data_IF_060016717196
#
_entry.id   IF_060016717196
#
_cell.length_a   1.000
_cell.length_b   1.000
_cell.length_c   1.000
_cell.angle_alpha   90.00
_cell.angle_beta   90.00
_cell.angle_gamma   90.00
#
_symmetry.space_group_name_H-M   'P 1'
#
loop_
_entity.id
_entity.type
_entity.pdbx_description
1 polymer ?
#
# COMPACT_ATOMS: atom_id res chain seq x y z
N UNK A 1 -16.52 29.44 -19.29
CA UNK A 1 -15.35 28.61 -18.45
C UNK A 1 -16.74 28.27 -16.86
N UNK A 2 -17.07 27.10 -16.65
CA UNK A 2 -17.84 27.01 -15.33
C UNK A 2 -17.07 26.97 -14.16
N UNK A 3 -17.62 27.81 -13.65
CA UNK A 3 -16.79 28.51 -11.91
C UNK A 3 -17.62 28.64 -11.19
N UNK A 4 -19.05 28.28 -11.13
CA UNK A 4 -20.36 27.67 -9.78
C UNK A 4 -20.24 26.22 -9.06
N UNK A 5 -19.54 25.54 -9.52
CA UNK A 5 -19.91 24.15 -9.47
C UNK A 5 -17.74 23.63 -8.99
N UNK A 6 -17.60 22.70 -8.38
CA UNK A 6 -16.01 22.00 -8.01
C UNK A 6 -15.89 21.10 -9.31
N UNK A 7 -14.42 20.95 -9.92
CA UNK A 7 -14.33 20.89 -11.23
C UNK A 7 -12.83 19.78 -10.66
N UNK A 8 -12.28 18.78 -11.41
CA UNK A 8 -11.53 17.74 -11.23
C UNK A 8 -11.10 17.82 -12.88
N UNK A 9 -9.78 18.06 -12.83
CA UNK A 9 -9.04 17.73 -14.38
C UNK A 9 -7.82 17.73 -14.09
N UNK A 10 -6.66 17.19 -15.47
CA UNK A 10 -5.41 16.87 -15.57
C UNK A 10 -4.86 18.01 -16.62
N UNK A 11 -3.71 18.42 -16.19
CA UNK A 11 -2.88 19.55 -17.22
C UNK A 11 -1.64 18.69 -17.07
N UNK A 12 -1.13 18.76 -18.58
CA UNK A 12 0.80 18.35 -18.72
C UNK A 12 1.04 19.05 -19.23
N UNK A 13 2.21 19.78 -18.29
CA UNK A 13 3.55 20.50 -18.18
C UNK A 13 4.57 20.08 -19.21
N UNK A 14 4.67 20.65 -20.28
CA UNK A 14 6.30 19.99 -21.05
C UNK A 14 7.23 20.89 -20.06
N UNK A 15 8.25 20.37 -20.02
CA UNK A 15 9.36 21.11 -18.99
C UNK A 15 10.54 21.20 -20.01
N UNK A 16 10.62 20.15 -20.81
CA UNK A 16 11.54 20.16 -21.81
C UNK A 16 10.95 19.00 -22.82
N UNK A 17 11.93 19.19 -24.07
CA UNK A 17 11.95 18.11 -25.01
C UNK A 17 11.68 16.95 -24.99
N UNK A 18 12.17 16.50 -23.76
CA UNK A 18 12.06 14.98 -23.15
C UNK A 18 11.32 14.21 -21.57
N UNK A 19 10.75 16.09 -21.13
CA UNK A 19 10.33 16.04 -19.94
C UNK A 19 9.25 16.15 -19.91
N UNK A 20 7.84 15.40 -19.57
CA UNK A 20 6.54 16.22 -18.87
C UNK A 20 6.12 15.86 -17.71
N UNK A 21 5.51 16.82 -17.19
CA UNK A 21 5.09 16.81 -15.57
C UNK A 21 3.75 16.49 -15.85
N UNK A 22 2.65 15.66 -15.62
CA UNK A 22 1.27 15.72 -15.40
C UNK A 22 1.04 16.34 -14.15
N UNK A 23 -0.43 17.44 -13.74
CA UNK A 23 -0.53 17.65 -12.64
C UNK A 23 -2.60 17.42 -12.49
N UNK A 24 -2.76 16.69 -11.17
CA UNK A 24 -4.07 16.83 -11.11
C UNK A 24 -4.75 18.28 -10.75
N UNK A 25 -5.75 18.60 -11.34
CA UNK A 25 -6.27 20.20 -11.25
C UNK A 25 -7.60 19.77 -10.51
N UNK A 26 -7.51 20.45 -9.07
CA UNK A 26 -9.29 20.72 -8.57
C UNK A 26 -9.27 21.59 -8.20
N UNK A 27 -10.36 22.35 -8.70
CA UNK A 27 -11.16 23.48 -8.58
C UNK A 27 -12.44 23.82 -7.61
N UNK A 28 -12.40 24.56 -6.47
CA UNK A 28 -13.56 24.89 -5.74
C UNK A 28 -13.62 25.99 -5.65
N UNK A 29 -15.64 26.53 -5.88
CA UNK A 29 -15.98 28.15 -6.30
C UNK A 29 -15.77 28.62 -4.21
N UNK A 30 -15.09 29.64 -3.90
CA UNK A 30 -14.91 30.45 -2.39
C UNK A 30 -15.88 31.47 -2.35
N UNK A 31 -15.49 32.36 -1.58
CA UNK A 31 -16.31 34.13 -1.44
C UNK A 31 -15.36 34.22 -2.59
N UNK A 32 -14.50 34.46 -2.46
CA UNK A 32 -12.80 35.07 -2.77
C UNK A 32 -12.30 34.62 -3.79
N UNK A 33 -13.20 33.60 -4.78
CA UNK A 33 -12.70 33.56 -6.00
C UNK A 33 -12.46 31.75 -5.96
N UNK A 34 -12.41 31.16 -7.08
CA UNK A 34 -11.69 29.69 -6.87
C UNK A 34 -10.33 29.51 -6.39
N UNK A 35 -10.31 28.10 -5.24
CA UNK A 35 -9.20 27.72 -4.69
C UNK A 35 -8.92 26.22 -5.95
N UNK A 36 -7.77 26.76 -6.34
CA UNK A 36 -7.34 25.61 -6.91
C UNK A 36 -5.98 24.98 -6.28
N UNK A 37 -6.39 23.57 -6.54
CA UNK A 37 -5.34 22.34 -5.77
C UNK A 37 -4.27 21.89 -7.24
N UNK A 38 -3.22 21.94 -7.10
CA UNK A 38 -2.51 21.51 -8.42
C UNK A 38 -1.45 20.20 -7.47
N UNK A 39 -2.03 19.11 -7.32
CA UNK A 39 -1.12 17.47 -7.12
C UNK A 39 -0.02 17.56 -8.75
N UNK A 40 1.10 17.26 -8.14
CA UNK A 40 2.12 17.02 -9.16
C UNK A 40 1.69 15.57 -9.46
N UNK A 41 2.24 14.97 -10.46
CA UNK A 41 1.72 13.72 -10.48
C UNK A 41 3.58 13.44 -11.84
N UNK A 42 4.57 13.23 -10.81
CA UNK A 42 5.81 13.06 -11.38
C UNK A 42 5.82 11.47 -11.60
N UNK A 43 5.99 11.08 -12.59
CA UNK A 43 5.89 9.75 -13.28
C UNK A 43 7.51 9.25 -13.07
N UNK A 44 8.41 10.17 -13.23
CA UNK A 44 9.28 9.86 -12.91
C UNK A 44 10.16 9.75 -11.83
N UNK A 45 9.64 9.82 -10.39
CA UNK A 45 9.76 9.98 -9.14
C UNK A 45 9.47 8.69 -8.61
N UNK A 46 8.50 8.40 -9.39
CA UNK A 46 8.32 6.49 -9.09
C UNK A 46 9.49 5.51 -9.60
N UNK A 47 10.12 5.37 -8.37
CA UNK A 47 11.27 4.25 -9.24
C UNK A 47 10.06 2.85 -8.84
N UNK A 48 9.70 2.39 -9.96
CA UNK A 48 9.15 0.91 -9.72
C UNK A 48 10.25 -0.46 -9.61
N UNK A 49 11.04 -0.16 -8.26
CA UNK A 49 11.49 -0.88 -8.59
C UNK A 49 11.90 -1.58 -6.66
N UNK A 50 11.43 -2.72 -6.64
CA UNK A 50 11.28 -3.69 -5.43
C UNK A 50 12.01 -3.08 -4.17
N UNK A 51 13.16 -3.41 -4.79
CA UNK A 51 14.47 -2.77 -3.90
C UNK A 51 13.92 -1.59 -2.76
N UNK A 52 13.49 -0.72 -3.31
CA UNK A 52 13.86 0.63 -2.60
C UNK A 52 12.40 1.00 -1.68
N UNK A 53 11.42 -0.07 -1.81
CA UNK A 53 9.91 -0.05 -1.22
C UNK A 53 10.62 -0.13 -0.24
N UNK A 54 11.25 -1.18 0.81
CA UNK A 54 12.08 -1.26 2.12
C UNK A 54 11.67 -2.36 2.52
N UNK A 55 11.23 -3.32 1.81
CA UNK A 55 10.55 -4.33 2.26
C UNK A 55 12.50 -5.26 2.95
N UNK A 56 11.91 -5.86 4.30
CA UNK A 56 12.36 -6.96 4.78
C UNK A 56 12.56 -8.20 3.61
N UNK A 57 13.94 -8.97 3.52
CA UNK A 57 14.35 -10.04 3.05
C UNK A 57 12.75 -11.07 3.07
N UNK A 58 12.36 -11.69 3.93
CA UNK A 58 11.28 -12.60 4.04
C UNK A 58 10.15 -11.82 3.91
N UNK A 59 9.84 -10.62 3.60
CA UNK A 59 8.57 -9.76 3.64
C UNK A 59 8.38 -10.00 2.22
N UNK A 60 10.06 -8.98 1.50
CA UNK A 60 9.63 -8.87 -0.08
C UNK A 60 9.65 -10.49 -0.96
N UNK A 61 10.52 -11.53 -0.29
CA UNK A 61 9.70 -13.01 -1.02
C UNK A 61 8.87 -13.49 -0.65
N UNK A 62 7.83 -13.24 0.58
CA UNK A 62 6.25 -13.38 0.85
C UNK A 62 5.13 -12.64 -0.36
N UNK A 63 6.07 -11.75 -0.62
CA UNK A 63 5.35 -10.14 -1.63
C UNK A 63 5.14 -11.02 -2.93
N UNK A 64 6.94 -11.75 -3.39
CA UNK A 64 7.08 -12.01 -4.52
C UNK A 64 6.59 -13.26 -4.86
N UNK A 65 6.27 -14.26 -4.10
CA UNK A 65 6.15 -15.55 -4.26
C UNK A 65 4.18 -15.37 -4.26
N UNK A 66 3.52 -14.55 -3.83
CA UNK A 66 2.35 -14.02 -3.82
C UNK A 66 1.56 -13.80 -5.04
N UNK A 67 2.81 -13.13 -5.47
CA UNK A 67 2.20 -11.90 -6.85
C UNK A 67 2.43 -13.03 -7.62
N UNK A 68 3.39 -14.54 -8.37
CA UNK A 68 3.55 -15.33 -8.99
C UNK A 68 3.05 -16.23 -8.77
N UNK A 69 1.83 -16.17 -7.95
CA UNK A 69 0.78 -17.68 -8.63
C UNK A 69 0.15 -17.32 -9.32
N UNK A 70 -0.80 -18.37 -10.28
CA UNK A 70 -1.51 -18.40 -11.35
C UNK A 70 -2.60 -17.55 -10.92
N UNK A 71 -3.62 -17.96 -9.84
CA UNK A 71 -4.76 -17.15 -9.23
C UNK A 71 -5.01 -17.00 -7.77
N UNK A 72 -5.18 -15.87 -7.43
CA UNK A 72 -5.93 -16.15 -5.73
C UNK A 72 -6.50 -14.32 -5.78
N UNK A 73 -6.05 -13.71 -4.57
CA UNK A 73 -6.25 -12.55 -4.01
C UNK A 73 -5.16 -11.78 -3.27
N UNK A 74 -4.49 -10.62 -3.59
CA UNK A 74 -3.44 -9.94 -3.04
C UNK A 74 -3.66 -8.92 -2.30
N UNK A 75 -4.32 -8.37 -1.64
CA UNK A 75 -4.57 -7.57 -0.79
C UNK A 75 -2.91 -6.36 -0.33
N UNK A 76 -3.45 -5.23 -0.65
CA UNK A 76 -3.07 -4.26 -0.38
C UNK A 76 -3.57 -3.13 0.77
N UNK A 77 -3.25 -3.36 1.99
CA UNK A 77 -3.74 -2.23 3.01
C UNK A 77 -3.17 -1.20 3.53
N UNK A 78 -4.07 -0.24 4.09
CA UNK A 78 -3.76 0.84 4.39
C UNK A 78 -4.24 2.21 4.47
N UNK A 79 -3.99 3.37 5.03
CA UNK A 79 -4.27 5.04 5.24
C UNK A 79 -4.10 5.32 3.96
N UNK A 80 -4.56 6.55 3.38
CA UNK A 80 -4.12 6.89 2.54
C UNK A 80 -2.79 7.86 2.24
N UNK A 81 -2.55 7.59 1.34
CA UNK A 81 -0.36 7.93 1.57
C UNK A 81 0.39 7.44 1.73
N UNK A 82 -0.28 6.07 2.38
CA UNK A 82 1.04 4.98 2.70
C UNK A 82 1.62 3.90 1.48
N UNK A 83 1.76 4.73 0.57
CA UNK A 83 2.08 4.16 -0.54
C UNK A 83 1.68 3.13 -1.71
N UNK A 84 0.63 2.67 -1.16
CA UNK A 84 -0.30 0.92 -1.79
C UNK A 84 -0.37 0.85 -3.07
N UNK A 85 -0.52 2.09 -3.94
CA UNK A 85 -0.49 1.86 -5.22
C UNK A 85 0.93 1.90 -6.24
N UNK A 86 2.19 2.39 -5.38
CA UNK A 86 3.52 1.88 -5.90
C UNK A 86 3.47 1.26 -5.41
N UNK A 87 3.24 -0.03 -4.60
CA UNK A 87 3.89 -1.14 -4.54
C UNK A 87 2.68 -2.17 -5.20
N UNK A 88 1.72 -1.65 -5.03
CA UNK A 88 1.06 -2.63 -6.55
C UNK A 88 1.71 -2.26 -7.96
N UNK A 89 1.88 -1.27 -8.40
CA UNK A 89 2.43 -1.07 -9.54
C UNK A 89 3.66 -1.55 -9.73
N UNK A 90 3.92 -2.14 -8.98
CA UNK A 90 5.75 -2.32 -8.47
C UNK A 90 5.42 -3.65 -9.12
N UNK A 91 4.52 -4.57 -8.31
CA UNK A 91 3.97 -5.99 -8.66
C UNK A 91 3.79 -5.69 -9.90
N UNK A 92 3.18 -5.36 -10.23
CA UNK A 92 2.11 -5.17 -12.26
C UNK A 92 3.37 -5.10 -13.26
N UNK A 93 4.56 -4.29 -12.80
CA UNK A 93 5.49 -3.69 -13.22
C UNK A 93 6.68 -5.15 -13.46
N UNK A 94 6.37 -5.85 -12.37
CA UNK A 94 7.93 -6.86 -12.27
C UNK A 94 6.82 -8.13 -13.26
N UNK A 95 5.55 -8.20 -13.24
CA UNK A 95 4.87 -9.24 -13.55
C UNK A 95 4.32 -9.12 -15.70
N UNK A 96 4.56 -7.83 -15.70
CA UNK A 96 4.37 -7.19 -17.29
C UNK A 96 5.48 -7.84 -17.92
N UNK A 97 4.83 -8.42 -18.67
CA UNK A 97 5.38 -9.29 -20.01
C UNK A 97 4.54 -9.14 -20.99
N UNK A 98 5.06 -9.48 -22.05
CA UNK A 98 4.71 -9.22 -23.35
C UNK A 98 3.29 -10.47 -23.85
N UNK A 99 3.73 -11.64 -22.93
CA UNK A 99 2.43 -12.84 -23.03
C UNK A 99 1.52 -12.60 -22.04
N UNK A 100 1.49 -11.92 -21.01
CA UNK A 100 0.67 -11.61 -19.75
C UNK A 100 -0.30 -10.46 -20.31
N UNK A 101 -1.52 -10.65 -20.20
CA UNK A 101 -2.57 -9.80 -20.75
C UNK A 101 -2.87 -9.26 -18.79
N UNK A 102 -2.97 -7.86 -18.37
CA UNK A 102 -2.57 -7.67 -17.51
C UNK A 102 -4.22 -6.22 -17.46
N UNK A 103 -5.01 -6.07 -17.38
CA UNK A 103 -6.34 -5.27 -16.79
C UNK A 103 -6.15 -4.75 -15.19
N UNK A 104 -6.27 -3.01 -15.29
CA UNK A 104 -6.67 -2.30 -14.25
C UNK A 104 -7.76 -1.44 -14.38
N UNK A 105 -8.75 -1.51 -13.11
CA UNK A 105 -9.56 -0.49 -12.97
C UNK A 105 -9.26 0.25 -11.69
N UNK A 106 -9.07 1.72 -11.79
CA UNK A 106 -8.54 3.05 -11.15
C UNK A 106 -9.41 4.18 -11.12
N UNK A 107 -9.31 4.71 -9.63
CA UNK A 107 -10.12 5.66 -9.40
C UNK A 107 -9.62 7.23 -9.23
N UNK A 108 -8.57 7.79 -9.81
CA UNK A 108 -7.99 7.51 -11.00
C UNK A 108 -6.52 6.79 -11.48
N UNK A 109 -6.45 6.31 -12.20
CA UNK A 109 -4.71 6.11 -12.88
C UNK A 109 -3.68 7.02 -12.70
N UNK A 110 -2.78 6.59 -11.81
CA UNK A 110 -1.88 7.54 -11.10
C UNK A 110 -0.83 7.61 -12.11
N UNK A 111 -0.38 6.44 -12.95
CA UNK A 111 1.06 6.81 -13.24
C UNK A 111 0.80 5.90 -14.52
N UNK A 112 0.89 5.84 -15.68
CA UNK A 112 0.98 5.09 -17.07
C UNK A 112 1.79 4.27 -16.90
N UNK A 113 1.55 2.71 -16.97
CA UNK A 113 2.24 1.84 -17.52
C UNK A 113 2.16 1.41 -18.66
N UNK A 114 2.89 1.56 -19.14
CA UNK A 114 3.27 0.54 -20.98
C UNK A 114 3.01 -0.68 -20.95
N UNK A 115 1.81 -1.18 -21.51
CA UNK A 115 1.90 -2.77 -21.58
C UNK A 115 0.49 -3.36 -20.72
N UNK A 116 0.53 -2.58 -20.17
CA UNK A 116 -0.80 -2.57 -19.01
C UNK A 116 -2.15 -1.92 -19.71
N UNK A 117 -3.37 -2.55 -19.32
CA UNK A 117 -4.58 -2.17 -20.02
C UNK A 117 -5.13 -1.42 -18.85
N UNK A 118 -4.84 -0.01 -18.27
CA UNK A 118 -5.59 0.54 -16.76
C UNK A 118 -6.72 1.52 -17.81
N UNK A 119 -7.93 1.52 -16.87
CA UNK A 119 -9.01 2.22 -17.01
C UNK A 119 -9.18 2.70 -15.92
N UNK A 120 -9.92 4.03 -16.07
CA UNK A 120 -9.94 5.17 -15.02
C UNK A 120 -12.09 4.48 -15.14
N UNK A 121 -12.02 4.48 -13.73
CA UNK A 121 -13.57 4.73 -13.41
C UNK A 121 -14.26 5.51 -13.35
N UNK A 122 -15.25 5.57 -14.13
CA UNK A 122 -16.04 7.21 -14.19
C UNK A 122 -17.59 6.69 -13.90
N UNK A 123 -17.81 7.07 -12.79
CA UNK A 123 -19.40 6.55 -12.57
C UNK A 123 -20.55 7.80 -12.74
N UNK A 124 -20.26 8.15 -13.75
CA UNK A 124 -21.32 9.46 -14.30
C UNK A 124 -21.76 8.53 -15.81
N UNK A 125 -20.63 7.42 -16.43
CA UNK A 125 -20.97 7.02 -17.38
C UNK A 125 -21.51 5.44 -16.94
N UNK A 126 -21.62 5.26 -15.72
CA UNK A 126 -21.86 3.87 -15.05
C UNK A 126 -20.90 2.87 -15.72
N UNK A 127 -19.08 3.15 -15.47
CA UNK A 127 -17.92 2.90 -15.92
C UNK A 127 -17.45 2.73 -14.06
N UNK A 128 -18.20 1.77 -13.36
CA UNK A 128 -17.80 1.83 -12.00
C UNK A 128 -17.08 0.63 -11.79
N UNK A 129 -15.89 0.20 -10.74
CA UNK A 129 -15.32 -0.94 -10.52
C UNK A 129 -15.59 -2.27 -10.64
N UNK A 130 -17.36 -2.68 -10.41
CA UNK A 130 -17.72 -4.06 -10.84
C UNK A 130 -18.41 -4.07 -12.41
N UNK A 131 -18.81 -2.68 -13.19
CA UNK A 131 -18.66 -2.98 -14.32
C UNK A 131 -17.28 -3.30 -14.69
N UNK A 132 -16.78 -2.76 -14.66
CA UNK A 132 -14.86 -2.84 -15.44
C UNK A 132 -14.39 -4.13 -14.87
N UNK A 133 -14.61 -4.91 -13.72
CA UNK A 133 -14.38 -6.35 -14.03
C UNK A 133 -15.02 -7.21 -14.42
N UNK A 134 -16.39 -6.59 -14.75
CA UNK A 134 -17.30 -7.84 -15.53
C UNK A 134 -16.81 -7.81 -17.10
N UNK A 135 -16.51 -6.44 -17.68
CA UNK A 135 -15.57 -6.39 -18.76
C UNK A 135 -14.63 -7.07 -18.91
N UNK A 136 -13.50 -7.31 -17.81
CA UNK A 136 -12.31 -7.47 -18.05
C UNK A 136 -12.83 -9.07 -18.26
N UNK A 137 -13.02 -9.78 -17.33
CA UNK A 137 -13.66 -11.27 -17.24
C UNK A 137 -13.92 -11.68 -19.22
N UNK A 138 -14.40 -10.69 -19.69
CA UNK A 138 -14.68 -11.26 -21.01
C UNK A 138 -13.41 -10.94 -21.86
N UNK A 139 -12.41 -10.41 -21.91
CA UNK A 139 -11.20 -9.92 -22.40
C UNK A 139 -9.95 -11.01 -22.12
N UNK A 140 -10.05 -11.56 -21.70
CA UNK A 140 -9.18 -13.30 -21.27
C UNK A 140 -7.74 -12.45 -20.44
N UNK A 141 -8.24 -11.83 -19.50
CA UNK A 141 -7.06 -11.52 -18.43
C UNK A 141 -6.33 -12.63 -18.01
N UNK A 142 -4.98 -12.43 -17.37
CA UNK A 142 -4.51 -12.89 -16.70
C UNK A 142 -4.17 -12.56 -15.22
N UNK A 143 -4.21 -11.21 -15.42
CA UNK A 143 -4.22 -10.40 -14.00
C UNK A 143 -4.84 -8.88 -14.40
N UNK A 144 -5.75 -8.89 -13.09
CA UNK A 144 -6.62 -7.93 -12.78
C UNK A 144 -5.93 -6.99 -11.28
N UNK A 145 -6.14 -5.64 -11.83
CA UNK A 145 -5.56 -4.91 -10.72
C UNK A 145 -7.58 -4.18 -10.26
N UNK A 146 -8.21 -4.54 -9.08
CA UNK A 146 -9.01 -3.56 -8.79
C UNK A 146 -8.41 -2.01 -8.01
N UNK A 147 -8.60 -1.14 -7.86
CA UNK A 147 -8.16 0.30 -6.95
C UNK A 147 -8.43 0.21 -6.19
N UNK A 148 -9.71 -0.24 -5.84
CA UNK A 148 -9.52 -1.01 -3.88
C UNK A 148 -11.56 -1.63 -3.70
N UNK A 149 -11.26 -2.48 -3.32
CA UNK A 149 -12.87 -2.85 -2.86
C UNK A 149 -13.40 -2.21 -1.64
N UNK A 150 -14.91 -1.30 -1.67
CA UNK A 150 -15.67 -0.79 -0.83
C UNK A 150 -16.96 -1.42 -0.82
N UNK A 151 -17.86 -2.34 -1.54
CA UNK A 151 -18.72 -2.91 -1.81
C UNK A 151 -19.01 -4.11 -1.88
N UNK A 152 -19.80 -5.14 -1.21
CA UNK A 152 -19.82 -6.36 -1.98
C UNK A 152 -20.22 -7.05 -3.14
N UNK A 153 -20.42 -5.93 -4.36
CA UNK A 153 -20.66 -6.39 -5.45
C UNK A 153 -19.15 -6.17 -6.02
N UNK A 154 -18.71 -5.19 -5.79
CA UNK A 154 -16.93 -5.36 -6.50
C UNK A 154 -16.35 -6.47 -5.83
N UNK A 155 -16.52 -6.85 -4.20
CA UNK A 155 -15.38 -7.85 -3.47
C UNK A 155 -15.92 -9.02 -4.31
N UNK A 156 -17.25 -9.52 -4.58
CA UNK A 156 -17.54 -10.72 -4.86
C UNK A 156 -17.10 -11.18 -6.86
N UNK A 157 -17.22 -10.31 -7.36
CA UNK A 157 -16.54 -10.56 -8.96
C UNK A 157 -14.69 -10.70 -8.35
N UNK A 158 -14.11 -9.84 -7.91
CA UNK A 158 -13.14 -9.95 -7.21
C UNK A 158 -12.47 -11.20 -7.10
N UNK A 159 -13.36 -11.86 -5.73
CA UNK A 159 -13.15 -12.99 -5.07
C UNK A 159 -13.87 -14.08 -6.30
N UNK A 160 -14.74 -14.24 -7.36
CA UNK A 160 -14.67 -15.21 -8.34
C UNK A 160 -13.74 -15.21 -9.35
N UNK A 161 -13.33 -14.12 -9.84
CA UNK A 161 -11.85 -13.99 -10.36
C UNK A 161 -10.58 -14.70 -10.42
N UNK A 162 -10.35 -14.38 -8.62
CA UNK A 162 -9.30 -15.25 -7.96
C UNK A 162 -9.81 -16.59 -7.76
N UNK A 163 -10.54 -16.85 -8.22
CA UNK A 163 -11.27 -18.90 -7.58
C UNK A 163 -10.91 -19.13 -8.87
N UNK A 164 -11.19 -18.40 -10.01
CA UNK A 164 -11.62 -19.09 -11.60
C UNK A 164 -10.58 -18.46 -12.20
N UNK A 165 -9.01 -18.83 -12.24
CA UNK A 165 -7.83 -18.91 -12.82
C UNK A 165 -7.09 -17.29 -12.99
N UNK A 166 -7.70 -16.25 -12.56
CA UNK A 166 -7.31 -15.06 -11.81
C UNK A 166 -6.44 -14.85 -11.42
N UNK A 167 -4.99 -13.92 -11.05
CA UNK A 167 -4.01 -13.67 -10.23
C UNK A 167 -5.07 -12.30 -9.99
N UNK A 168 -5.55 -11.82 -8.61
CA UNK A 168 -6.61 -10.85 -8.83
C UNK A 168 -5.50 -9.61 -7.15
N UNK A 169 -5.14 -8.33 -7.86
CA UNK A 169 -4.60 -7.21 -6.78
C UNK A 169 -5.52 -6.47 -6.57
N UNK A 170 -5.47 -6.19 -5.36
CA UNK A 170 -6.56 -4.96 -5.05
C UNK A 170 -6.26 -4.34 -3.85
N UNK A 171 -6.80 -3.15 -3.21
CA UNK A 171 -6.69 -2.26 -1.98
C UNK A 171 -7.69 -2.38 -1.08
N UNK A 172 -7.45 -2.19 0.17
CA UNK A 172 -8.85 -1.85 1.38
C UNK A 172 -8.14 -0.66 2.01
N UNK A 173 -8.83 0.21 2.72
CA UNK A 173 -8.67 0.98 3.83
C UNK A 173 -8.81 0.13 5.09
N UNK A 174 -7.28 -0.14 5.44
CA UNK A 174 -7.67 -1.23 7.03
C UNK A 174 -6.15 -0.67 7.65
N UNK A 175 -6.19 -1.01 8.86
CA UNK A 175 -5.14 -0.93 9.73
C UNK A 175 -3.81 -1.87 9.52
N UNK A 176 -4.12 -2.84 9.82
CA UNK A 176 -3.27 -4.35 9.66
C UNK A 176 -4.28 -5.56 8.70
N UNK A 177 -3.62 -6.48 9.23
CA UNK A 177 -4.28 -7.93 8.22
C UNK A 177 -5.30 -8.58 9.09
N UNK A 178 -5.19 -8.27 10.55
CA UNK A 178 -6.94 -8.99 11.12
C UNK A 178 -7.73 -8.09 10.75
N UNK A 179 -8.32 -6.38 10.28
CA UNK A 179 -8.73 -6.01 10.50
C UNK A 179 -9.22 -6.08 8.90
N UNK A 180 -8.43 -6.51 8.29
CA UNK A 180 -8.49 -6.29 6.46
C UNK A 180 -9.40 -7.70 6.53
N UNK A 181 -9.31 -8.86 7.05
CA UNK A 181 -10.15 -9.89 6.85
C UNK A 181 -11.69 -9.52 7.52
N UNK A 182 -11.77 -8.95 8.82
CA UNK A 182 -12.83 -8.78 8.97
C UNK A 182 -13.72 -7.33 8.94
N UNK A 183 -12.50 -6.60 7.97
CA UNK A 183 -13.30 -5.54 6.73
C UNK A 183 -14.22 -6.51 5.71
N UNK A 184 -13.76 -7.44 5.01
CA UNK A 184 -14.09 -8.11 3.94
C UNK A 184 -15.60 -9.05 4.54
N UNK A 185 -15.10 -9.33 5.55
CA UNK A 185 -16.51 -10.31 5.98
C UNK A 185 -17.68 -9.27 6.48
N UNK A 186 -17.21 -7.99 7.05
CA UNK A 186 -18.33 -6.73 7.68
C UNK A 186 -18.96 -6.02 5.68
N UNK A 187 -18.00 -6.30 4.63
CA UNK A 187 -18.85 -5.82 3.77
C UNK A 187 -19.68 -6.70 3.16
N UNK A 188 -19.84 -8.19 3.67
CA UNK A 188 -20.70 -9.28 3.61
C UNK A 188 -19.73 -10.32 2.57
N UNK A 189 -18.62 -10.30 2.22
CA UNK A 189 -18.31 -11.42 1.81
C UNK A 189 -18.07 -13.13 2.57
N UNK A 190 -18.59 -13.77 2.13
CA UNK A 190 -18.50 -15.06 3.16
C UNK A 190 -16.94 -15.67 3.30
N UNK A 191 -17.00 -16.04 4.51
CA UNK A 191 -15.75 -16.45 5.48
C UNK A 191 -14.92 -17.28 4.36
N UNK A 192 -15.25 -18.57 3.70
CA UNK A 192 -15.19 -19.45 2.87
C UNK A 192 -14.71 -19.09 1.49
N UNK A 193 -15.05 -18.10 0.83
CA UNK A 193 -15.00 -17.13 -0.15
C UNK A 193 -13.52 -16.40 0.21
N UNK A 194 -13.61 -15.85 1.57
CA UNK A 194 -11.91 -15.32 1.59
C UNK A 194 -11.28 -16.28 2.09
N UNK A 195 -11.25 -17.57 2.94
CA UNK A 195 -10.29 -18.73 3.13
C UNK A 195 -9.73 -19.00 1.39
N UNK A 196 -10.84 -19.66 0.53
CA UNK A 196 -10.31 -19.96 -0.30
C UNK A 196 -9.55 -18.76 -1.47
N UNK A 197 -9.66 -17.18 -1.54
CA UNK A 197 -9.20 -16.83 -2.32
C UNK A 197 -7.99 -15.85 -2.33
N UNK A 198 -8.09 -15.90 -0.93
CA UNK A 198 -6.61 -15.03 -0.77
C UNK A 198 -5.31 -15.60 -0.07
N UNK A 199 -4.53 -14.92 -1.03
CA UNK A 199 -3.13 -15.69 -0.84
C UNK A 199 -1.98 -14.61 0.04
N UNK A 200 -2.68 -13.34 0.48
CA UNK A 200 -1.48 -12.84 0.69
C UNK A 200 -2.67 -11.33 1.64
N UNK A 201 -2.69 -10.90 2.86
CA UNK A 201 -2.92 -9.48 2.53
C UNK A 201 -1.15 -8.89 3.30
N UNK A 202 -1.03 -7.43 3.09
CA UNK A 202 0.07 -6.85 3.03
C UNK A 202 -0.67 -5.26 3.70
N UNK A 203 -0.01 -4.77 5.84
CA UNK A 203 -0.87 -4.20 5.71
C UNK A 203 0.39 -3.10 5.66
N UNK A 204 0.11 -1.79 5.15
CA UNK A 204 1.33 -1.15 4.62
C UNK A 204 1.43 0.77 5.24
N UNK A 205 2.65 1.58 6.03
CA UNK A 205 2.73 2.46 6.30
C UNK A 205 3.73 3.06 5.75
N UNK A 206 3.91 4.80 5.46
CA UNK A 206 5.39 5.19 5.16
C UNK A 206 5.82 5.65 6.08
N UNK A 207 7.16 5.70 6.70
CA UNK A 207 7.91 6.59 7.25
C UNK A 207 8.61 7.62 6.77
N UNK A 208 8.90 8.63 7.42
CA UNK A 208 10.14 9.82 6.71
C UNK A 208 11.63 8.94 7.00
N UNK A 209 12.50 9.36 6.27
CA UNK A 209 14.03 8.44 6.44
C UNK A 209 14.77 9.67 6.89
N UNK A 210 15.51 9.55 8.12
CA UNK A 210 16.11 10.50 8.62
C UNK A 210 17.31 10.93 7.34
N UNK A 211 17.81 12.27 7.78
CA UNK A 211 18.35 12.70 6.47
C UNK A 211 19.96 12.20 7.31
N UNK A 212 20.68 11.54 6.11
CA UNK A 212 21.85 10.67 6.66
C UNK A 212 23.03 11.70 6.65
N UNK A 213 23.31 13.15 6.74
CA UNK A 213 24.09 13.84 6.65
C UNK A 213 23.88 14.67 8.02
N UNK A 214 22.71 14.51 8.46
CA UNK A 214 22.73 15.71 10.01
C UNK A 214 21.81 14.46 11.06
N UNK A 215 21.37 13.27 10.74
CA UNK A 215 21.40 12.80 11.83
C UNK A 215 21.83 12.41 12.73
N UNK A 216 21.61 12.60 14.09
CA UNK A 216 22.58 12.29 15.40
C UNK A 216 21.90 11.29 16.26
N UNK A 217 23.04 10.79 17.57
CA UNK A 217 22.77 9.74 18.21
C UNK A 217 21.58 10.06 18.85
N UNK A 218 20.67 9.44 18.91
CA UNK A 218 19.55 9.78 19.77
C UNK A 218 19.89 8.71 21.60
N UNK A 219 20.32 9.55 22.48
CA UNK A 219 20.49 9.39 24.20
C UNK A 219 19.24 9.66 25.04
N UNK A 220 18.01 10.19 24.36
CA UNK A 220 17.09 10.92 25.51
C UNK A 220 16.01 9.61 26.32
N UNK A 221 15.93 8.66 25.37
CA UNK A 221 15.48 6.68 26.00
C UNK A 221 16.19 6.73 26.91
N UNK A 222 15.37 6.29 27.77
CA UNK A 222 15.69 4.79 29.13
C UNK A 222 15.93 3.94 28.57
N UNK A 223 16.65 2.82 29.44
CA UNK A 223 16.04 1.62 28.98
C UNK A 223 14.53 1.15 29.30
N UNK A 224 13.86 1.15 30.22
CA UNK A 224 12.90 1.01 30.60
C UNK A 224 12.00 1.58 29.65
N UNK A 225 12.19 2.71 28.97
CA UNK A 225 11.27 3.37 27.82
C UNK A 225 11.21 2.93 26.34
N UNK A 226 12.45 1.63 26.54
CA UNK A 226 13.19 1.47 25.12
C UNK A 226 12.52 0.08 25.10
N UNK A 227 12.33 -0.49 26.29
CA UNK A 227 11.79 -1.81 26.73
C UNK A 227 10.38 -2.01 26.08
N UNK A 228 9.48 -0.85 26.61
CA UNK A 228 8.19 -0.33 26.48
C UNK A 228 7.79 0.07 25.10
N UNK A 229 8.84 0.39 24.28
CA UNK A 229 8.56 0.30 23.02
C UNK A 229 8.33 -0.68 22.38
N UNK A 230 8.94 -1.76 23.10
CA UNK A 230 8.82 -3.15 22.40
C UNK A 230 10.76 -3.55 21.83
N UNK A 231 11.56 -3.05 21.97
CA UNK A 231 12.78 -3.50 22.01
C UNK A 231 13.14 -5.04 22.98
N UNK A 232 14.14 -5.49 22.30
CA UNK A 232 14.53 -6.60 23.25
C UNK A 232 15.61 -6.04 24.28
N UNK A 233 15.60 -6.65 25.97
CA UNK A 233 15.94 -6.03 26.81
C UNK A 233 17.62 -6.43 26.18
N UNK A 234 18.03 -7.90 26.02
CA UNK A 234 19.51 -7.89 25.37
C UNK A 234 20.19 -7.04 24.35
N UNK A 235 19.18 -6.39 23.36
CA UNK A 235 19.65 -5.57 22.61
C UNK A 235 20.20 -4.16 22.70
N UNK A 236 19.45 -3.75 24.34
CA UNK A 236 19.48 -2.50 24.04
C UNK A 236 20.52 -1.71 24.71
N UNK A 237 21.76 -2.69 24.81
CA UNK A 237 22.97 -1.77 25.14
C UNK A 237 23.74 -1.58 23.89
N UNK A 238 23.41 -2.44 23.01
CA UNK A 238 24.31 -2.19 21.73
C UNK A 238 23.17 -1.32 21.11
N UNK A 239 22.16 -1.22 21.18
CA UNK A 239 21.30 -0.32 20.20
C UNK A 239 21.65 1.10 20.03
N UNK A 240 21.88 1.25 18.39
CA UNK A 240 21.88 2.42 18.10
C UNK A 240 21.27 3.36 17.15
N UNK A 241 20.47 4.01 18.10
CA UNK A 241 18.86 5.00 17.57
C UNK A 241 19.77 6.65 17.19
N UNK A 242 18.64 7.01 16.22
CA UNK A 242 18.97 8.33 15.81
C UNK A 242 17.55 9.20 15.95
N UNK A 243 18.37 10.22 16.10
CA UNK A 243 17.21 11.96 16.20
C UNK A 243 17.10 12.73 14.76
N UNK A 244 16.56 13.30 14.26
CA UNK A 244 16.66 14.34 13.15
C UNK A 244 17.14 15.27 14.06
N UNK A 245 18.20 16.03 13.17
CA UNK A 245 18.65 17.56 13.30
C UNK A 245 18.32 18.54 12.79
N UNK A 246 18.64 18.52 11.29
CA UNK A 246 18.04 19.91 10.20
C UNK A 246 19.52 20.05 10.08
N UNK A 247 19.42 20.07 8.63
CA UNK A 247 20.88 20.93 7.42
C UNK A 247 19.70 21.20 6.19
N UNK A 248 20.72 21.76 5.51
CA UNK A 248 20.22 22.70 4.14
C UNK A 248 19.95 21.49 3.46
N UNK A 249 20.50 20.24 3.21
CA UNK A 249 20.15 18.78 2.38
C UNK A 249 18.84 18.74 2.69
N UNK A 250 18.21 18.84 3.76
CA UNK A 250 17.12 18.14 4.05
C UNK A 250 15.86 19.30 4.42
N UNK A 251 16.23 20.61 3.79
CA UNK A 251 15.48 22.24 4.23
C UNK A 251 15.47 22.22 5.83
N UNK A 252 15.95 21.61 6.56
CA UNK A 252 16.10 21.90 7.72
C UNK A 252 15.65 20.97 8.64
N UNK A 253 14.71 20.32 8.09
CA UNK A 253 13.49 19.03 8.63
C UNK A 253 14.23 18.13 9.07
N UNK A 254 15.39 17.58 9.08
CA UNK A 254 16.07 16.32 9.71
C UNK A 254 15.96 14.99 8.83
N UNK A 255 14.72 15.06 7.92
CA UNK A 255 14.36 14.03 7.07
C UNK A 255 14.42 13.97 5.43
N UNK A 256 14.67 12.75 5.14
CA UNK A 256 14.90 13.29 3.36
C UNK A 256 14.56 12.18 3.01
N UNK A 257 13.13 11.85 1.75
CA UNK A 257 12.57 10.81 1.21
C UNK A 257 12.01 9.56 2.04
N UNK A 258 10.87 9.05 2.13
CA UNK A 258 10.30 8.31 2.86
C UNK A 258 10.87 6.54 2.74
N UNK A 259 10.63 5.93 3.71
CA UNK A 259 10.90 4.38 3.86
C UNK A 259 9.42 3.36 3.78
N UNK A 260 9.08 2.35 3.72
CA UNK A 260 7.82 1.42 3.58
C UNK A 260 8.08 0.78 5.25
N UNK A 261 6.87 0.65 5.87
CA UNK A 261 6.90 -0.84 7.43
C UNK A 261 5.81 -1.04 6.51
N UNK A 262 6.02 -2.47 7.02
CA UNK A 262 4.86 -3.23 6.27
C UNK A 262 5.06 -4.87 7.54
N UNK A 263 3.52 -4.79 7.14
CA UNK A 263 2.76 -6.46 8.14
C UNK A 263 2.70 -7.41 6.83
N UNK A 264 3.48 -8.38 6.35
CA UNK A 264 3.17 -9.11 5.20
C UNK A 264 2.80 -10.75 5.65
N UNK A 265 1.82 -11.61 5.27
CA UNK A 265 0.78 -12.32 6.00
C UNK A 265 0.66 -12.81 4.64
N UNK A 266 1.38 -13.99 4.32
CA UNK A 266 0.99 -15.29 3.04
C UNK A 266 -0.35 -15.84 4.05
N UNK A 267 -1.59 -16.35 3.88
CA UNK A 267 -2.33 -16.62 4.07
C UNK A 267 -2.27 -18.65 4.26
N UNK A 268 -1.72 -18.78 5.01
CA UNK A 268 -1.33 -20.21 6.04
C UNK A 268 -2.22 -20.67 5.47
N UNK A 269 -2.73 -22.50 5.94
CA UNK A 269 -3.72 -23.32 5.91
C UNK A 269 -4.11 -23.07 7.34
N UNK A 270 -3.60 -22.50 8.49
CA UNK A 270 -4.35 -22.34 10.03
C UNK A 270 -4.57 -20.93 9.58
N UNK A 271 -4.56 -19.91 8.97
CA UNK A 271 -4.75 -19.02 8.95
C UNK A 271 -6.24 -18.80 8.22
N UNK A 272 -6.35 -20.35 7.15
CA UNK A 272 -7.63 -20.02 6.64
C UNK A 272 -8.49 -20.94 7.01
N UNK A 273 -7.93 -21.77 7.76
CA UNK A 273 -8.63 -22.42 9.17
C UNK A 273 -9.75 -21.88 10.08
N UNK A 274 -8.99 -20.08 10.59
CA UNK A 274 -9.49 -19.22 11.50
C UNK A 274 -10.13 -18.62 10.57
N UNK A 275 -9.97 -18.23 9.33
CA UNK A 275 -11.18 -17.19 8.72
C UNK A 275 -12.17 -17.88 8.14
N UNK A 276 -12.65 -19.74 8.34
CA UNK A 276 -13.30 -20.06 7.64
C UNK A 276 -14.53 -19.85 9.18
N UNK A 277 -13.66 -20.29 10.06
CA UNK A 277 -14.29 -20.43 11.79
C UNK A 277 -14.98 -19.05 11.93
N UNK A 278 -14.40 -17.77 11.31
CA UNK A 278 -14.79 -16.73 11.88
C UNK A 278 -13.93 -16.12 13.13
N UNK A 279 -12.43 -16.76 13.35
CA UNK A 279 -11.32 -16.06 14.63
C UNK A 279 -11.90 -14.48 14.59
N UNK A 280 -11.90 -14.59 15.83
CA UNK A 280 -11.62 -12.87 16.49
C UNK A 280 -9.91 -12.24 15.46
N UNK A 281 -10.07 -10.64 15.48
CA UNK A 281 -8.92 -10.29 14.90
C UNK A 281 -7.78 -10.59 16.05
N UNK A 282 -8.19 -10.61 17.43
CA UNK A 282 -7.13 -10.87 17.91
C UNK A 282 -6.65 -12.41 18.04
N UNK A 283 -7.25 -13.52 17.80
CA UNK A 283 -6.25 -14.67 17.53
C UNK A 283 -5.90 -14.73 16.24
N UNK A 284 -6.34 -13.94 15.44
CA UNK A 284 -5.79 -14.53 14.35
C UNK A 284 -4.35 -13.24 13.88
N UNK A 285 -4.39 -12.49 15.14
CA UNK A 285 -3.08 -11.26 15.12
C UNK A 285 -2.15 -12.28 15.94
N UNK A 286 -2.60 -13.13 17.15
CA UNK A 286 -1.62 -14.46 17.59
C UNK A 286 -1.13 -14.84 16.72
N UNK A 287 -2.29 -15.97 16.08
CA UNK A 287 -1.22 -16.72 14.59
C UNK A 287 -0.20 -16.36 13.88
N UNK A 288 -0.63 -14.92 13.68
CA UNK A 288 0.48 -14.33 12.36
C UNK A 288 1.75 -14.24 13.74
N UNK A 289 1.36 -13.76 14.74
CA UNK A 289 2.92 -13.50 15.86
C UNK A 289 3.45 -15.14 15.55
N UNK A 290 2.38 -16.06 15.83
CA UNK A 290 3.43 -17.71 16.18
C UNK A 290 4.07 -18.48 14.49
N UNK A 291 3.34 -17.49 13.66
CA UNK A 291 4.02 -17.95 11.87
C UNK A 291 5.27 -17.48 11.94
N UNK A 292 5.79 -16.35 12.96
CA UNK A 292 6.57 -15.05 12.56
C UNK A 292 6.48 -14.22 12.30
N UNK A 293 5.37 -14.09 11.62
CA UNK A 293 5.08 -12.46 11.08
C UNK A 293 4.98 -11.18 11.73
N UNK A 294 6.27 -10.42 11.38
CA UNK A 294 5.77 -9.28 11.89
C UNK A 294 4.43 -8.48 11.60
N UNK A 295 4.57 -7.80 12.95
CA UNK A 295 3.29 -6.55 13.00
C UNK A 295 3.70 -5.28 12.23
N UNK A 296 3.36 -4.25 12.10
CA UNK A 296 3.88 -2.35 11.72
C UNK A 296 4.55 -2.50 12.87
N UNK A 297 4.41 -2.63 14.23
CA UNK A 297 4.87 -2.50 15.23
C UNK A 297 6.46 -2.97 14.83
N UNK A 298 6.58 -4.00 14.83
CA UNK A 298 7.78 -5.13 15.04
C UNK A 298 8.65 -4.40 13.55
N UNK A 299 7.78 -3.99 13.01
CA UNK A 299 8.52 -3.75 11.41
C UNK A 299 9.47 -2.22 11.41
N UNK A 300 8.03 -1.56 12.04
CA UNK A 300 9.33 -0.02 12.51
C UNK A 300 10.10 -0.16 13.33
N UNK A 301 9.98 -1.12 14.26
CA UNK A 301 10.87 -0.61 15.13
C UNK A 301 12.66 -1.67 14.54
N UNK A 302 12.23 -2.50 13.40
CA UNK A 302 13.36 -2.66 12.61
C UNK A 302 13.99 -1.46 11.67
N UNK A 303 13.12 -0.92 11.49
CA UNK A 303 13.51 0.14 10.65
C UNK A 303 14.70 1.51 11.17
N UNK A 304 13.81 1.46 12.94
CA UNK A 304 15.16 2.02 13.82
C UNK A 304 16.49 1.50 14.24
N UNK A 305 16.26 0.35 14.33
CA UNK A 305 17.40 -0.96 14.40
C UNK A 305 18.70 -0.53 13.59
N UNK A 306 17.89 -0.27 11.72
CA UNK A 306 18.83 0.53 10.80
C UNK A 306 19.04 1.73 10.53
N UNK A 307 18.83 2.53 11.78
CA UNK A 307 18.97 3.91 11.78
C UNK A 307 18.23 4.50 10.64
N UNK A 308 17.59 3.93 9.84
CA UNK A 308 16.75 4.76 8.60
C UNK A 308 15.85 5.82 9.35
N UNK A 309 15.01 5.72 10.17
CA UNK A 309 13.85 6.41 10.77
C UNK A 309 14.07 6.58 12.12
N UNK A 310 13.52 7.56 13.34
CA UNK A 310 13.31 7.94 14.41
C UNK A 310 12.27 7.14 15.30
N UNK A 311 12.58 7.27 16.63
CA UNK A 311 11.32 6.16 17.27
C UNK A 311 10.36 7.51 17.46
N UNK A 312 10.32 8.88 17.40
CA UNK A 312 9.14 10.01 17.09
C UNK A 312 8.71 9.78 15.82
N UNK A 313 9.58 9.11 14.58
CA UNK A 313 7.93 8.81 13.28
C UNK A 313 7.79 7.46 13.59
N UNK A 314 8.28 6.21 14.11
CA UNK A 314 7.44 5.16 14.64
C UNK A 314 6.27 5.34 15.13
N UNK A 315 6.58 5.88 16.05
CA UNK A 315 5.26 6.77 17.10
C UNK A 315 4.15 6.81 16.31
N UNK A 316 4.26 8.28 14.75
CA UNK A 316 3.32 8.60 14.51
C UNK A 316 2.50 7.80 13.73
N UNK A 317 3.30 6.81 13.06
CA UNK A 317 2.60 6.27 12.22
C UNK A 317 2.30 4.52 12.38
N UNK A 318 2.65 4.06 13.91
CA UNK A 318 2.01 2.97 14.20
C UNK A 318 1.20 3.33 15.54
N UNK A 319 0.95 4.24 16.28
CA UNK A 319 -0.37 4.72 17.22
C UNK A 319 -1.37 4.85 16.11
N UNK A 320 -2.89 4.27 16.45
CA UNK A 320 -3.79 3.67 16.18
C UNK A 320 -4.70 5.25 16.89
#
# INVERSE_FOLDING_TARGET
AEKRVPQDGRIKLQVSETKAIDFRVRSLPTLWGEKIVLRILDSSAAKLNIDVLGFEPDQKRHYLDAINKPQGLVLVTGPTGSGKTVSLYTGLSILNKPTVNISTAEDPVEINLPGINQVNVNTKTGLDFAAALKAFLRQDPDIIMVGEIRDITTGEIAVKAAQTGHLVLSTLHTNDVPQTIARLVNIGIPSYNIAASVNLIMAQRLTRRLCNHCKTRDRRHSHDELIALGFAEDEIDDLRIYAPKGCERCSYQGYRGRAGIYQVVPISESLSEMILHNASAADIAEQCQKEGYWDLRQSALNKVRQGLTSIEEILRVTTD
#
